data_IF_441078280311
#
_entry.id   IF_441078280311
#
_cell.length_a   1.000
_cell.length_b   1.000
_cell.length_c   1.000
_cell.angle_alpha   90.00
_cell.angle_beta   90.00
_cell.angle_gamma   90.00
#
_symmetry.space_group_name_H-M   'P 1'
#
loop_
_entity.id
_entity.type
_entity.pdbx_description
1 polymer ?
#
# COMPACT_ATOMS: atom_id res chain seq x y z
N UNK A 1 -24.09 -15.45 -3.47
CA UNK A 1 -24.32 -14.03 -3.51
C UNK A 1 -25.59 -13.51 -4.18
N UNK A 2 -26.13 -12.33 -4.34
CA UNK A 2 -27.01 -11.39 -5.10
C UNK A 2 -26.06 -10.59 -5.79
N UNK A 3 -26.93 -10.23 -6.90
CA UNK A 3 -26.27 -9.04 -7.94
C UNK A 3 -25.44 -7.90 -6.75
N UNK A 4 -26.09 -7.64 -6.11
CA UNK A 4 -25.45 -6.42 -5.23
C UNK A 4 -24.15 -6.94 -4.38
N UNK A 5 -24.34 -7.91 -4.01
CA UNK A 5 -22.77 -8.54 -3.03
C UNK A 5 -21.65 -8.50 -3.43
N UNK A 6 -22.14 -8.89 -4.71
CA UNK A 6 -20.72 -9.04 -5.83
C UNK A 6 -19.70 -7.58 -5.78
N UNK A 7 -21.16 -6.46 -5.78
CA UNK A 7 -20.86 -5.11 -6.19
C UNK A 7 -20.01 -4.66 -5.64
N UNK A 8 -20.66 -4.80 -4.02
CA UNK A 8 -19.50 -4.48 -3.29
C UNK A 8 -18.37 -4.93 -2.43
N UNK A 9 -17.96 -6.11 -2.73
CA UNK A 9 -16.91 -7.23 -2.76
C UNK A 9 -15.79 -6.49 -3.99
N UNK A 10 -16.47 -5.41 -4.88
CA UNK A 10 -15.05 -5.27 -5.65
C UNK A 10 -14.80 -3.93 -5.63
N UNK A 11 -15.84 -3.06 -5.02
CA UNK A 11 -16.06 -1.66 -4.94
C UNK A 11 -15.53 -1.20 -3.61
N UNK A 12 -15.93 -1.75 -2.78
CA UNK A 12 -15.13 -1.45 -1.56
C UNK A 12 -13.65 -1.35 -1.25
N UNK A 13 -13.10 -2.27 -1.41
CA UNK A 13 -11.44 -2.54 -1.30
C UNK A 13 -10.61 -1.50 -2.48
N UNK A 14 -11.46 -1.09 -3.78
CA UNK A 14 -10.95 0.27 -4.56
C UNK A 14 -10.86 0.58 -3.92
N UNK A 15 -12.42 1.47 -3.32
CA UNK A 15 -12.72 2.11 -2.48
C UNK A 15 -11.54 2.86 -1.54
N UNK A 16 -11.42 1.85 -0.49
CA UNK A 16 -10.38 2.16 0.42
C UNK A 16 -8.86 2.56 -0.06
N UNK A 17 -8.74 1.51 -1.29
CA UNK A 17 -7.87 1.85 -1.70
C UNK A 17 -6.96 3.65 -2.20
N UNK A 18 -8.28 3.85 -2.78
CA UNK A 18 -8.27 4.97 -3.52
C UNK A 18 -8.51 6.26 -2.39
N UNK A 19 -9.20 5.97 -1.02
CA UNK A 19 -8.59 6.93 0.39
C UNK A 19 -7.69 7.09 0.79
N UNK A 20 -7.06 5.35 0.86
CA UNK A 20 -5.87 5.69 1.36
C UNK A 20 -4.66 6.16 0.44
N UNK A 21 -4.90 6.56 -1.14
CA UNK A 21 -4.05 7.20 -2.13
C UNK A 21 -4.40 8.57 -1.62
N UNK A 22 -5.29 9.15 -1.71
CA UNK A 22 -5.60 10.30 -1.53
C UNK A 22 -4.75 11.27 -0.25
N UNK A 23 -5.16 10.45 0.36
CA UNK A 23 -4.09 10.79 1.64
C UNK A 23 -2.81 10.52 2.16
N UNK A 24 -2.11 9.83 1.21
CA UNK A 24 -0.63 9.75 0.47
C UNK A 24 -0.63 10.96 -0.19
N UNK A 25 -1.12 11.40 -1.36
CA UNK A 25 -0.96 12.35 -1.73
C UNK A 25 -1.47 13.78 -1.17
N UNK A 26 -2.29 13.84 -0.18
CA UNK A 26 -2.27 15.16 0.50
C UNK A 26 -0.97 15.62 1.10
N UNK A 27 -0.13 14.59 1.38
CA UNK A 27 0.94 14.46 2.67
C UNK A 27 2.36 14.60 1.53
N UNK A 28 2.07 14.19 0.28
CA UNK A 28 3.28 14.64 -0.68
C UNK A 28 3.26 15.95 -1.57
N UNK A 29 1.98 16.57 -2.12
CA UNK A 29 1.91 18.03 -2.33
C UNK A 29 1.90 18.79 -1.02
N UNK A 30 1.65 18.36 0.44
CA UNK A 30 1.76 19.84 1.37
C UNK A 30 3.27 20.69 1.24
N UNK A 31 3.30 21.73 1.02
CA UNK A 31 4.11 22.76 0.76
C UNK A 31 4.91 22.77 0.03
N UNK A 32 4.41 22.21 -1.42
CA UNK A 32 4.71 22.10 -2.27
C UNK A 32 4.86 23.71 -3.10
N UNK A 33 3.99 24.58 -3.02
CA UNK A 33 4.06 26.12 -3.24
C UNK A 33 3.37 26.52 -1.82
N UNK A 34 3.31 28.28 -1.93
CA UNK A 34 2.76 29.17 -0.92
C UNK A 34 1.14 28.75 -0.70
N UNK A 35 1.19 28.20 -0.19
CA UNK A 35 -0.63 28.04 0.40
C UNK A 35 -1.18 26.25 -0.33
N UNK A 36 -0.06 26.28 -0.63
CA UNK A 36 -0.78 24.58 -0.76
C UNK A 36 -0.59 23.67 0.80
N UNK A 37 -2.15 23.34 0.76
CA UNK A 37 -1.99 23.07 2.28
C UNK A 37 -1.17 22.66 3.45
N UNK A 38 -1.28 24.25 3.56
CA UNK A 38 -0.27 24.50 4.74
C UNK A 38 -0.33 24.10 6.24
N UNK A 39 -1.36 23.49 6.26
CA UNK A 39 -1.79 22.65 7.73
C UNK A 39 -1.41 21.29 7.59
N UNK A 40 -0.89 21.07 6.85
CA UNK A 40 -0.27 19.61 6.49
C UNK A 40 1.45 19.52 6.81
N UNK A 41 1.82 20.19 7.88
CA UNK A 41 2.88 19.84 8.11
C UNK A 41 3.08 19.12 9.03
N UNK A 42 4.63 18.31 9.45
CA UNK A 42 4.79 17.65 10.18
C UNK A 42 4.90 17.99 11.78
N UNK A 43 6.23 19.29 11.83
CA UNK A 43 6.04 20.40 12.73
C UNK A 43 5.80 21.62 12.87
N UNK A 44 6.10 22.32 13.47
CA UNK A 44 5.74 23.64 13.51
C UNK A 44 6.49 24.07 14.67
N UNK A 45 7.74 25.22 14.06
CA UNK A 45 8.63 25.69 15.05
C UNK A 45 7.92 27.27 14.76
N UNK A 46 7.17 28.18 16.45
CA UNK A 46 6.57 29.72 16.06
C UNK A 46 7.69 30.19 17.45
N UNK A 47 8.15 31.22 16.94
CA UNK A 47 9.62 32.03 17.69
C UNK A 47 8.71 33.90 17.74
N UNK A 48 7.77 33.56 17.19
CA UNK A 48 7.11 34.94 18.10
C UNK A 48 7.43 35.34 19.57
N UNK A 49 7.53 34.57 20.59
CA UNK A 49 7.64 34.66 21.44
C UNK A 49 9.13 34.75 22.18
N UNK A 50 10.15 35.11 21.22
CA UNK A 50 11.67 34.59 21.18
C UNK A 50 11.81 36.04 22.07
N UNK A 51 12.35 35.49 23.04
CA UNK A 51 13.23 36.69 24.44
C UNK A 51 14.50 35.65 24.59
N UNK A 52 15.43 36.27 24.11
CA UNK A 52 17.37 36.44 24.24
C UNK A 52 17.63 36.97 25.38
N UNK A 53 16.91 38.00 25.93
CA UNK A 53 17.18 38.85 26.85
C UNK A 53 17.08 38.09 28.67
N UNK A 54 16.02 37.08 28.37
CA UNK A 54 15.44 36.38 29.48
C UNK A 54 16.71 34.97 29.30
N UNK A 55 17.40 35.14 29.11
CA UNK A 55 18.05 33.24 28.97
C UNK A 55 19.35 33.91 29.46
N UNK A 56 19.79 35.05 29.46
CA UNK A 56 20.76 35.69 29.72
C UNK A 56 21.40 36.08 31.35
N UNK A 57 20.07 35.74 32.40
CA UNK A 57 20.22 35.49 33.75
C UNK A 57 21.00 34.47 34.18
N UNK A 58 21.97 33.83 33.71
CA UNK A 58 22.30 32.25 34.77
C UNK A 58 24.00 32.71 33.64
N UNK A 59 25.09 32.42 34.32
CA UNK A 59 26.59 32.73 33.75
C UNK A 59 27.05 32.11 32.80
N UNK A 60 26.06 31.32 32.04
CA UNK A 60 26.61 30.43 30.91
C UNK A 60 26.19 31.14 29.44
N UNK A 61 26.70 31.84 29.56
CA UNK A 61 26.04 32.35 27.56
C UNK A 61 26.47 31.10 26.38
N UNK A 62 25.69 30.86 25.92
CA UNK A 62 25.73 29.39 25.27
C UNK A 62 26.12 29.86 23.91
N UNK A 63 26.86 29.44 22.96
CA UNK A 63 26.71 29.79 22.07
C UNK A 63 25.69 29.93 20.88
N UNK A 64 24.40 29.27 21.55
CA UNK A 64 22.80 29.30 20.91
C UNK A 64 22.58 30.71 21.30
N UNK A 65 23.04 31.16 22.54
CA UNK A 65 22.33 32.63 23.01
C UNK A 65 22.26 33.73 22.01
N UNK A 66 24.28 33.74 21.94
CA UNK A 66 24.48 34.36 20.83
C UNK A 66 23.91 34.42 19.36
N UNK A 67 23.66 33.05 18.98
CA UNK A 67 23.55 32.80 17.55
C UNK A 67 21.88 32.88 17.01
N UNK A 68 21.29 32.98 18.81
CA UNK A 68 20.16 33.47 18.64
C UNK A 68 19.32 34.83 18.54
N UNK A 69 20.32 35.25 18.84
CA UNK A 69 20.60 37.29 19.27
C UNK A 69 20.91 37.98 17.46
N UNK A 70 21.84 37.40 17.21
CA UNK A 70 22.33 37.86 15.86
C UNK A 70 21.58 37.53 14.79
N UNK A 71 20.69 36.32 15.19
CA UNK A 71 19.61 35.98 13.80
C UNK A 71 18.15 36.71 13.98
N UNK A 72 18.09 37.42 15.27
CA UNK A 72 16.67 38.12 15.50
C UNK A 72 17.25 39.32 15.03
N UNK A 73 18.30 39.99 15.09
CA UNK A 73 19.02 41.48 15.03
C UNK A 73 19.09 41.46 13.14
N UNK A 74 19.64 40.83 12.85
CA UNK A 74 19.90 41.09 10.92
C UNK A 74 18.74 40.50 10.81
N UNK A 75 17.37 40.27 11.70
CA UNK A 75 16.33 40.46 10.53
C UNK A 75 16.06 38.42 10.11
N UNK A 76 17.23 37.61 10.49
CA UNK A 76 17.20 36.46 9.50
C UNK A 76 16.22 35.63 9.51
N UNK A 77 15.60 35.46 11.00
CA UNK A 77 14.61 34.76 11.75
C UNK A 77 13.14 34.76 10.93
N UNK A 78 12.51 33.87 10.35
CA UNK A 78 11.03 34.28 10.15
C UNK A 78 10.34 33.91 11.76
N UNK A 79 9.08 34.39 11.21
CA UNK A 79 8.72 34.04 12.74
C UNK A 79 7.82 32.44 12.90
N UNK A 80 7.22 32.07 11.73
CA UNK A 80 7.19 30.73 11.69
C UNK A 80 7.80 29.86 10.68
N UNK A 81 8.00 28.56 11.29
CA UNK A 81 8.65 27.43 10.21
C UNK A 81 7.66 26.37 10.12
N UNK A 82 7.15 25.61 9.36
CA UNK A 82 6.42 24.73 9.00
C UNK A 82 7.04 23.46 8.00
N UNK A 83 7.53 22.57 8.54
CA UNK A 83 8.32 21.33 7.57
C UNK A 83 7.25 20.24 7.64
N UNK A 84 8.21 19.96 5.79
CA UNK A 84 7.18 19.14 5.09
C UNK A 84 8.08 17.70 4.76
N UNK A 85 7.37 17.20 3.77
CA UNK A 85 7.91 16.08 3.88
C UNK A 85 9.07 16.12 3.14
N UNK A 86 9.11 17.14 2.00
CA UNK A 86 10.03 17.22 0.79
C UNK A 86 10.73 18.40 1.02
N UNK A 87 10.26 19.49 1.85
CA UNK A 87 10.81 20.85 1.95
C UNK A 87 10.30 21.81 3.12
N UNK A 88 10.84 22.88 3.26
CA UNK A 88 10.33 23.10 4.69
C UNK A 88 9.58 24.82 4.24
N UNK A 89 8.86 25.53 4.90
CA UNK A 89 8.37 27.20 4.55
C UNK A 89 8.31 28.13 6.04
N UNK A 90 8.84 29.39 5.50
CA UNK A 90 8.56 29.99 6.64
C UNK A 90 7.62 31.37 6.08
N UNK A 91 7.32 31.98 7.06
CA UNK A 91 5.71 32.84 7.45
C UNK A 91 6.67 34.18 7.93
N UNK A 92 6.66 35.05 7.56
CA UNK A 92 7.88 36.51 8.19
C UNK A 92 6.60 37.14 8.72
N UNK A 93 4.89 36.91 8.53
CA UNK A 93 4.00 38.23 8.94
C UNK A 93 3.13 36.90 9.68
N UNK A 94 2.91 37.48 10.66
CA UNK A 94 1.72 37.23 12.19
C UNK A 94 0.31 36.64 11.35
N UNK A 95 -0.20 36.75 9.72
CA UNK A 95 -1.17 36.52 9.03
C UNK A 95 -1.00 34.82 8.65
N UNK A 96 0.01 34.56 9.25
CA UNK A 96 -0.02 33.09 8.69
C UNK A 96 0.31 33.06 6.94
N UNK A 97 0.76 34.09 6.59
CA UNK A 97 1.07 33.99 4.85
C UNK A 97 2.28 33.68 4.76
N UNK A 98 2.13 32.60 3.96
CA UNK A 98 3.57 31.54 3.92
C UNK A 98 4.41 33.18 2.90
N UNK A 99 5.70 32.97 3.62
CA UNK A 99 5.89 33.86 2.92
C UNK A 99 7.44 33.41 1.94
N UNK A 100 7.91 32.67 2.35
CA UNK A 100 9.12 31.30 1.42
C UNK A 100 8.59 29.77 1.92
N UNK A 101 9.36 28.87 0.49
CA UNK A 101 9.27 27.96 0.56
C UNK A 101 10.59 27.59 0.14
N UNK A 102 11.21 26.34 0.23
CA UNK A 102 12.36 25.96 0.24
C UNK A 102 12.07 25.20 -1.21
N UNK A 103 13.29 25.10 -2.09
CA UNK A 103 12.76 24.48 -3.12
C UNK A 103 12.43 22.54 -2.91
N UNK A 104 12.01 21.87 -3.51
CA UNK A 104 11.70 20.60 -3.58
C UNK A 104 13.24 19.47 -3.23
N UNK A 105 13.90 19.30 -2.00
CA UNK A 105 14.31 18.26 -2.42
C UNK A 105 14.13 16.72 -2.04
N UNK A 106 14.44 15.32 -2.81
CA UNK A 106 14.82 14.12 -2.76
C UNK A 106 15.25 13.81 -1.14
N UNK A 107 14.52 12.92 -0.33
CA UNK A 107 15.81 13.14 0.78
C UNK A 107 16.09 13.89 1.92
N UNK A 108 14.99 15.19 1.76
CA UNK A 108 14.93 15.65 2.57
C UNK A 108 15.09 15.66 3.78
N UNK A 109 15.66 16.42 4.78
CA UNK A 109 16.33 16.05 6.00
C UNK A 109 16.46 17.90 6.96
N UNK A 110 15.58 18.00 7.69
CA UNK A 110 15.95 18.79 8.77
C UNK A 110 16.94 19.12 9.50
N UNK A 111 17.76 20.38 8.99
CA UNK A 111 18.78 20.54 9.62
C UNK A 111 18.33 21.98 10.15
N UNK A 112 18.28 22.13 11.67
CA UNK A 112 18.27 23.52 12.41
C UNK A 112 19.00 24.26 12.35
N UNK A 113 20.60 23.96 12.29
CA UNK A 113 21.40 25.04 11.96
C UNK A 113 21.65 25.43 10.98
N UNK A 114 21.51 24.91 9.78
CA UNK A 114 21.54 25.67 8.37
C UNK A 114 20.04 26.28 8.42
N UNK A 115 19.10 25.76 8.91
CA UNK A 115 17.70 26.67 8.36
C UNK A 115 17.15 27.56 8.88
N UNK A 116 17.92 27.56 10.09
CA UNK A 116 17.78 29.04 10.69
C UNK A 116 18.78 30.09 10.72
N UNK A 117 20.15 29.67 10.05
CA UNK A 117 21.26 30.28 9.87
C UNK A 117 22.05 30.54 11.02
N UNK A 118 22.13 29.30 11.89
CA UNK A 118 23.08 29.55 12.86
C UNK A 118 24.89 29.34 13.17
N UNK A 119 25.15 28.54 11.77
CA UNK A 119 26.04 28.30 11.21
C UNK A 119 26.98 29.55 11.39
N UNK A 120 26.34 30.87 11.32
CA UNK A 120 27.28 32.02 10.71
C UNK A 120 28.45 32.58 12.09
N UNK A 121 28.11 31.68 13.24
CA UNK A 121 28.71 32.51 14.46
C UNK A 121 29.72 31.94 14.95
N UNK A 122 31.02 32.05 14.64
CA UNK A 122 31.94 31.49 14.69
C UNK A 122 33.23 32.03 13.74
N UNK A 123 32.50 31.79 12.64
CA UNK A 123 33.51 32.19 11.53
C UNK A 123 32.89 33.63 10.66
N UNK A 124 31.55 33.83 11.07
CA UNK A 124 31.45 35.89 10.06
C UNK A 124 32.32 37.00 10.55
N UNK A 125 32.73 36.96 12.21
CA UNK A 125 33.74 37.73 12.96
C UNK A 125 34.76 37.66 12.42
N UNK A 126 35.72 36.85 11.68
CA UNK A 126 36.80 36.79 11.13
C UNK A 126 36.83 36.76 9.63
N UNK A 127 36.03 36.08 9.10
CA UNK A 127 36.20 36.41 7.59
C UNK A 127 35.05 36.94 6.56
N UNK A 128 35.67 38.29 6.88
CA UNK A 128 35.31 39.28 5.91
C UNK A 128 36.45 39.46 5.22
N UNK A 129 37.11 39.01 4.20
CA UNK A 129 37.98 39.41 3.37
C UNK A 129 37.83 38.77 1.94
N UNK A 130 36.94 39.15 0.84
CA UNK A 130 37.97 39.20 -0.67
C UNK A 130 38.25 38.10 -1.34
N UNK A 131 37.56 38.08 -2.17
CA UNK A 131 38.20 37.74 -3.70
C UNK A 131 38.75 35.73 -3.78
N UNK A 132 38.15 36.06 -4.81
CA UNK A 132 38.18 35.09 -6.05
C UNK A 132 39.36 34.14 -5.91
N UNK A 133 39.64 32.50 -5.78
CA UNK A 133 40.37 31.30 -6.29
C UNK A 133 39.84 30.37 -6.34
N UNK A 134 39.20 29.55 -7.56
CA UNK A 134 38.71 28.48 -7.56
C UNK A 134 39.95 27.03 -6.80
N UNK A 135 41.23 26.90 -6.31
CA UNK A 135 41.46 26.02 -6.20
C UNK A 135 42.55 26.31 -4.20
N UNK A 136 41.56 28.05 -3.77
CA UNK A 136 41.87 27.95 -2.24
C UNK A 136 40.60 27.41 -1.57
N UNK A 137 39.96 27.06 -2.10
CA UNK A 137 38.26 26.86 -1.85
C UNK A 137 38.44 25.38 -1.24
N UNK A 138 39.22 25.03 -2.12
CA UNK A 138 38.86 22.87 -1.20
C UNK A 138 40.05 22.90 -0.27
N UNK A 139 40.91 23.45 -0.20
CA UNK A 139 41.63 23.59 1.08
C UNK A 139 41.11 24.05 2.33
N UNK A 140 40.71 25.14 1.86
CA UNK A 140 39.44 25.76 3.52
C UNK A 140 38.40 25.58 3.49
N UNK A 141 37.73 24.13 2.60
CA UNK A 141 36.50 23.56 2.83
C UNK A 141 37.10 22.57 3.61
N UNK A 142 38.49 21.69 3.35
CA UNK A 142 38.88 20.25 4.01
C UNK A 142 39.22 20.84 5.45
N UNK A 143 39.93 22.19 5.69
CA UNK A 143 39.75 22.91 6.77
C UNK A 143 38.81 23.10 7.73
N UNK A 144 37.60 23.59 7.23
CA UNK A 144 36.46 24.27 7.70
C UNK A 144 35.73 22.53 8.36
N UNK A 145 35.53 21.93 7.33
CA UNK A 145 34.81 20.44 7.14
C UNK A 145 36.02 19.56 8.81
N UNK A 146 37.43 19.82 8.52
CA UNK A 146 37.98 19.34 9.72
C UNK A 146 37.84 20.02 11.04
N UNK A 147 37.42 21.26 10.97
CA UNK A 147 37.38 21.74 12.05
C UNK A 147 36.08 21.91 12.37
N UNK A 148 34.69 21.67 11.83
CA UNK A 148 33.59 20.90 11.84
C UNK A 148 33.37 19.56 12.01
N UNK A 149 34.09 18.88 12.17
CA UNK A 149 34.30 17.71 12.48
C UNK A 149 35.06 17.47 14.13
N UNK A 150 36.28 18.30 14.21
CA UNK A 150 36.40 18.40 15.75
C UNK A 150 35.38 19.14 16.66
N UNK A 151 34.76 19.55 16.07
CA UNK A 151 33.76 21.07 17.03
C UNK A 151 32.35 19.53 17.48
N UNK A 152 32.69 19.16 16.61
CA UNK A 152 31.54 17.90 16.74
C UNK A 152 31.52 16.65 17.45
N UNK A 153 32.83 16.41 17.42
CA UNK A 153 33.51 15.51 18.39
C UNK A 153 33.37 16.16 19.69
N UNK A 154 33.68 17.19 20.01
CA UNK A 154 33.87 18.34 21.54
C UNK A 154 32.25 18.17 21.54
N UNK A 155 31.56 18.92 21.40
CA UNK A 155 30.07 18.80 21.47
C UNK A 155 29.34 17.71 21.55
N UNK A 156 28.90 16.84 20.42
CA UNK A 156 28.37 15.90 20.66
C UNK A 156 29.01 14.76 21.29
N UNK A 157 30.12 14.38 21.47
CA UNK A 157 30.81 13.30 21.53
C UNK A 157 30.42 11.95 20.65
N UNK A 158 31.27 11.25 20.82
CA UNK A 158 30.96 9.47 19.58
C UNK A 158 29.56 9.57 19.89
N UNK A 159 29.15 9.44 20.66
CA UNK A 159 27.02 9.42 21.08
C UNK A 159 26.35 9.95 19.91
N UNK A 160 26.23 11.74 19.87
CA UNK A 160 25.61 12.80 19.19
C UNK A 160 25.54 12.51 17.74
N UNK A 161 27.29 12.60 17.70
CA UNK A 161 27.84 12.03 16.12
C UNK A 161 26.42 10.52 15.37
N UNK A 162 26.31 9.81 16.78
CA UNK A 162 25.88 8.39 16.09
C UNK A 162 24.12 8.79 15.93
N UNK A 163 24.29 9.74 16.73
CA UNK A 163 22.54 9.88 16.62
C UNK A 163 22.38 10.94 15.49
N UNK A 164 23.19 11.41 14.63
CA UNK A 164 23.15 12.53 13.71
C UNK A 164 23.32 11.69 12.50
N UNK A 165 23.67 11.07 12.41
CA UNK A 165 23.88 10.00 11.37
C UNK A 165 22.62 9.13 11.08
N UNK A 166 22.16 8.51 12.56
CA UNK A 166 21.04 7.67 12.71
C UNK A 166 19.76 8.43 11.81
N UNK A 167 19.76 9.94 12.54
CA UNK A 167 19.11 10.66 11.80
C UNK A 167 18.93 10.99 10.78
N UNK A 168 19.97 11.42 9.64
CA UNK A 168 19.77 11.20 8.60
C UNK A 168 19.57 10.25 7.96
N UNK A 169 20.07 8.99 8.17
CA UNK A 169 19.94 7.99 7.50
C UNK A 169 18.10 7.55 7.45
N UNK A 170 17.88 7.68 8.69
CA UNK A 170 16.18 7.36 9.11
C UNK A 170 15.49 8.39 7.89
N UNK A 171 15.75 9.35 8.12
CA UNK A 171 15.17 10.12 6.87
C UNK A 171 15.04 10.24 5.34
N UNK A 172 16.56 9.99 4.96
CA UNK A 172 16.54 8.92 3.94
C UNK A 172 15.27 8.08 3.92
N UNK A 173 16.14 7.04 4.40
CA UNK A 173 15.19 5.63 4.42
C UNK A 173 13.67 5.96 4.70
N UNK A 174 12.80 7.29 5.35
CA UNK A 174 11.77 7.28 5.47
C UNK A 174 10.89 8.08 4.06
N UNK A 175 12.23 8.90 3.80
CA UNK A 175 10.94 9.46 2.36
C UNK A 175 11.45 8.33 1.20
N UNK A 176 12.39 7.63 1.29
CA UNK A 176 12.44 6.40 0.16
C UNK A 176 11.14 5.24 0.21
N UNK A 177 10.66 5.15 1.45
CA UNK A 177 9.83 4.15 1.90
C UNK A 177 8.47 4.77 1.48
N UNK A 178 8.20 6.45 1.53
CA UNK A 178 6.54 6.76 1.13
C UNK A 178 6.95 6.92 -0.39
N UNK A 179 7.56 7.13 -1.00
CA UNK A 179 7.59 6.81 -2.68
C UNK A 179 7.18 5.98 -2.85
N UNK A 180 8.04 4.61 -2.28
CA UNK A 180 7.77 3.22 -2.51
C UNK A 180 6.47 2.69 -2.66
N UNK A 181 5.46 3.31 -1.50
CA UNK A 181 4.37 3.00 -0.75
C UNK A 181 3.71 3.69 -1.88
N UNK A 182 3.72 5.04 -2.62
CA UNK A 182 2.75 5.84 -3.04
C UNK A 182 3.28 5.16 -4.50
N UNK A 183 4.37 4.81 -5.22
CA UNK A 183 3.96 4.12 -6.20
C UNK A 183 3.12 2.46 -6.54
N UNK A 184 4.11 1.89 -5.43
CA UNK A 184 2.99 0.32 -5.08
C UNK A 184 1.79 0.67 -4.92
N UNK A 185 0.84 1.89 -4.63
CA UNK A 185 -0.53 1.84 -4.34
C UNK A 185 -0.91 2.15 -5.50
N UNK A 186 -0.69 3.31 -5.96
CA UNK A 186 -0.68 3.37 -7.88
C UNK A 186 -0.54 2.21 -8.30
N UNK A 187 0.27 1.45 -8.35
CA UNK A 187 0.29 0.36 -9.18
C UNK A 187 -0.63 -0.57 -8.87
N UNK A 188 -1.32 -0.65 -7.43
CA UNK A 188 -2.25 -1.99 -7.26
C UNK A 188 -3.58 -1.23 -7.27
N UNK A 189 -3.96 -0.01 -7.32
CA UNK A 189 -5.31 0.91 -8.11
C UNK A 189 -5.15 0.28 -9.55
N UNK A 190 -4.29 0.01 -10.33
CA UNK A 190 -4.32 -0.06 -11.68
C UNK A 190 -4.33 -1.62 -11.76
N UNK A 191 -3.48 -2.16 -11.00
CA UNK A 191 -3.92 -3.91 -11.30
C UNK A 191 -5.35 -4.37 -10.51
N UNK A 192 -5.72 -3.45 -9.44
CA UNK A 192 -6.91 -3.65 -9.15
C UNK A 192 -8.28 -3.68 -10.14
N UNK A 193 -8.31 -2.86 -10.98
CA UNK A 193 -9.29 -2.87 -12.43
C UNK A 193 -8.78 -3.84 -13.26
N UNK A 194 -7.45 -4.45 -13.34
CA UNK A 194 -7.51 -5.50 -14.05
C UNK A 194 -7.70 -7.17 -13.11
N UNK A 195 -7.96 -6.82 -12.15
CA UNK A 195 -8.70 -8.31 -11.79
C UNK A 195 -9.68 -8.36 -11.31
N UNK A 196 -10.63 -7.64 -12.07
CA UNK A 196 -11.83 -7.92 -12.61
C UNK A 196 -12.34 -8.87 -13.80
N UNK A 197 -10.98 -9.08 -14.50
CA UNK A 197 -11.00 -9.83 -15.91
C UNK A 197 -10.40 -10.77 -15.40
N UNK A 198 -9.07 -11.05 -14.86
CA UNK A 198 -8.62 -12.09 -14.51
C UNK A 198 -8.46 -13.02 -13.44
N UNK A 199 -8.39 -13.95 -13.18
CA UNK A 199 -8.30 -15.04 -11.90
C UNK A 199 -6.93 -14.51 -11.02
N UNK A 200 -5.84 -14.31 -12.46
CA UNK A 200 -4.39 -14.78 -11.73
C UNK A 200 -4.12 -12.97 -10.90
N UNK A 201 -4.69 -11.98 -11.86
CA UNK A 201 -4.59 -10.46 -11.59
C UNK A 201 -5.12 -10.20 -10.20
N UNK A 202 -6.21 -10.95 -9.52
CA UNK A 202 -6.73 -10.96 -8.35
C UNK A 202 -5.71 -11.45 -7.35
N UNK A 203 -4.67 -12.49 -7.28
CA UNK A 203 -3.83 -12.77 -6.83
C UNK A 203 -2.34 -11.57 -6.48
N UNK A 204 -2.24 -11.33 -7.88
CA UNK A 204 -1.24 -9.96 -7.52
C UNK A 204 -1.56 -9.13 -6.97
N UNK A 205 -2.43 -8.45 -7.51
CA UNK A 205 -3.52 -7.74 -6.51
C UNK A 205 -3.36 -7.47 -4.92
N UNK A 206 -3.51 -8.51 -4.68
CA UNK A 206 -3.23 -9.09 -2.77
C UNK A 206 -1.86 -8.83 -2.55
N UNK A 207 -1.00 -9.60 -3.14
CA UNK A 207 0.43 -9.21 -2.96
C UNK A 207 0.73 -7.29 -2.89
N UNK A 208 0.73 -6.96 -4.36
CA UNK A 208 1.55 -5.78 -3.99
C UNK A 208 0.16 -4.82 -3.07
N UNK A 209 -0.94 -4.86 -3.00
CA UNK A 209 -1.27 -4.30 -1.74
C UNK A 209 -0.77 -4.51 -0.33
N UNK A 210 -0.64 -6.26 0.27
CA UNK A 210 0.37 -6.43 1.12
C UNK A 210 1.70 -5.44 1.35
N UNK A 211 2.56 -5.83 0.26
CA UNK A 211 3.56 -4.92 -0.12
C UNK A 211 3.07 -3.47 0.61
N UNK A 212 2.37 -2.68 -0.14
CA UNK A 212 2.10 -1.41 -0.15
C UNK A 212 1.92 -0.81 1.12
N UNK A 213 0.94 -1.44 1.85
CA UNK A 213 0.53 -1.50 3.24
C UNK A 213 2.26 -1.56 4.79
N UNK A 214 2.52 -2.74 4.38
CA UNK A 214 3.59 -3.26 5.22
C UNK A 214 4.63 -1.80 4.73
N UNK A 215 5.35 -0.89 3.71
CA UNK A 215 5.63 0.07 3.09
C UNK A 215 5.08 1.47 4.25
N UNK A 216 3.53 1.70 4.19
CA UNK A 216 3.15 2.51 4.45
C UNK A 216 3.29 2.66 6.06
N UNK A 217 3.04 1.66 6.38
CA UNK A 217 3.16 1.65 7.61
C UNK A 217 4.15 1.78 8.20
N UNK A 218 5.38 1.42 7.76
CA UNK A 218 6.57 1.68 8.24
C UNK A 218 7.45 3.40 7.87
N UNK A 219 6.70 3.43 6.76
CA UNK A 219 6.47 4.94 6.57
C UNK A 219 6.27 6.14 7.50
N UNK A 220 5.07 5.97 8.06
CA UNK A 220 4.45 6.47 8.95
C UNK A 220 5.14 6.47 10.06
N UNK A 221 5.63 4.81 11.00
CA UNK A 221 6.18 4.67 11.95
C UNK A 221 7.22 5.43 11.98
N UNK A 222 7.43 5.43 11.09
CA UNK A 222 9.49 6.28 11.05
C UNK A 222 9.29 7.52 11.27
N UNK A 223 8.42 8.75 10.38
CA UNK A 223 8.13 9.67 10.66
C UNK A 223 7.59 10.38 11.47
N UNK A 224 6.65 9.31 12.65
CA UNK A 224 6.59 9.83 13.76
C UNK A 224 7.12 9.81 14.60
N UNK A 225 8.53 8.79 14.63
CA UNK A 225 9.22 8.57 15.93
C UNK A 225 10.51 9.59 15.44
N UNK A 226 10.68 10.29 14.26
CA UNK A 226 11.83 11.12 13.93
C UNK A 226 11.36 12.38 14.38
N UNK A 227 10.42 12.48 14.24
CA UNK A 227 9.33 14.22 14.43
C UNK A 227 9.08 14.42 15.76
N UNK A 228 8.48 13.49 16.62
CA UNK A 228 8.74 13.40 18.13
C UNK A 228 9.89 13.43 18.97
N UNK A 229 10.78 12.61 18.19
CA UNK A 229 12.09 12.80 19.41
C UNK A 229 12.89 14.08 19.00
N UNK A 230 12.84 14.71 17.59
CA UNK A 230 13.21 15.92 16.95
C UNK A 230 12.30 16.92 17.78
N UNK A 231 11.62 17.08 18.28
CA UNK A 231 10.77 18.17 18.69
C UNK A 231 10.83 18.04 20.20
N UNK A 232 10.84 17.40 20.93
CA UNK A 232 10.93 16.93 21.62
C UNK A 232 12.54 17.15 22.78
N UNK A 233 13.50 17.19 21.16
CA UNK A 233 14.61 17.60 21.94
C UNK A 233 15.28 19.25 21.64
N UNK A 234 14.63 19.70 20.53
CA UNK A 234 14.87 20.97 20.06
C UNK A 234 14.03 21.40 21.48
N UNK A 235 12.64 21.08 22.13
CA UNK A 235 11.95 22.19 22.97
C UNK A 235 12.46 22.32 24.17
N UNK A 236 13.27 20.78 24.55
CA UNK A 236 13.79 20.50 25.75
C UNK A 236 15.10 22.11 25.76
N UNK A 237 15.36 22.33 24.55
CA UNK A 237 16.76 23.49 23.96
C UNK A 237 16.04 24.50 24.60
N UNK A 238 14.67 24.53 23.86
CA UNK A 238 14.21 25.88 23.07
C UNK A 238 13.42 26.83 24.16
N UNK A 239 12.23 25.87 24.90
CA UNK A 239 11.78 26.74 26.29
C UNK A 239 12.18 27.44 27.06
N UNK A 240 13.56 27.91 27.11
CA UNK A 240 14.00 29.24 27.99
C UNK A 240 14.18 30.54 26.76
N UNK A 241 14.02 29.97 25.85
CA UNK A 241 14.15 31.20 24.64
C UNK A 241 12.60 31.69 24.59
N UNK A 242 11.60 30.98 24.84
CA UNK A 242 10.36 31.17 24.51
C UNK A 242 9.63 30.57 23.27
N UNK A 243 10.62 30.09 22.69
CA UNK A 243 10.35 29.69 21.11
C UNK A 243 9.23 28.25 21.26
N UNK A 244 8.13 28.16 20.36
CA UNK A 244 7.32 27.73 20.88
C UNK A 244 7.26 26.04 19.46
N UNK A 245 7.49 24.91 20.22
CA UNK A 245 7.41 23.95 19.00
C UNK A 245 6.20 23.12 19.43
N UNK A 246 5.74 22.37 18.09
CA UNK A 246 4.33 21.70 18.35
C UNK A 246 4.61 20.58 17.02
N UNK A 247 4.08 19.78 17.39
CA UNK A 247 3.62 18.48 16.17
C UNK A 247 2.43 18.87 15.00
N UNK A 248 2.39 18.50 14.23
CA UNK A 248 1.35 19.04 13.24
C UNK A 248 0.58 17.79 13.59
N UNK A 249 -0.34 17.92 14.38
CA UNK A 249 -1.50 16.82 14.15
C UNK A 249 -2.46 16.22 13.05
N UNK A 250 -2.39 17.58 11.92
CA UNK A 250 -3.00 17.12 10.51
C UNK A 250 -2.60 16.42 9.82
N UNK A 251 -1.12 16.18 9.55
CA UNK A 251 -0.23 15.37 9.02
C UNK A 251 -0.39 13.85 9.51
N UNK A 252 -0.33 14.50 10.87
CA UNK A 252 -0.13 12.83 11.49
C UNK A 252 -1.40 12.08 11.41
N UNK A 253 -2.82 12.90 11.59
CA UNK A 253 -4.07 12.13 11.41
C UNK A 253 -3.91 11.53 10.19
N UNK A 254 -3.64 12.07 9.13
CA UNK A 254 -3.91 11.70 7.91
C UNK A 254 -3.48 10.68 7.18
N UNK A 255 -1.94 10.52 7.62
CA UNK A 255 -0.69 9.23 7.85
C UNK A 255 -1.30 8.57 8.73
N UNK A 256 -2.07 8.47 9.60
CA UNK A 256 -2.29 7.63 10.13
C UNK A 256 -3.52 6.63 9.99
N UNK A 257 -4.65 7.76 9.02
CA UNK A 257 -5.65 7.43 8.57
C UNK A 257 -5.37 6.83 7.37
N UNK A 258 -4.50 7.10 6.29
CA UNK A 258 -3.71 6.24 5.20
C UNK A 258 -3.32 4.76 5.68
N UNK A 259 -2.78 4.60 6.54
CA UNK A 259 -2.52 3.44 7.46
C UNK A 259 -3.68 2.54 7.42
N UNK A 260 -4.63 3.35 8.10
CA UNK A 260 -5.79 2.33 8.66
C UNK A 260 -6.44 2.16 7.25
N UNK A 261 -6.69 2.64 6.13
CA UNK A 261 -7.42 2.32 4.86
C UNK A 261 -6.78 1.84 4.09
N UNK A 262 -5.18 1.65 4.22
CA UNK A 262 -4.33 0.44 3.68
C UNK A 262 -4.52 -0.86 4.09
N UNK A 263 -4.66 -0.91 5.19
CA UNK A 263 -4.76 -1.88 5.79
C UNK A 263 -6.12 -2.99 6.11
N UNK A 264 -7.13 -2.17 5.67
CA UNK A 264 -8.27 -1.98 5.79
C UNK A 264 -8.93 -3.05 4.52
N UNK A 265 -8.11 -1.95 3.04
CA UNK A 265 -7.86 -2.42 1.86
C UNK A 265 -7.61 -4.14 1.85
N UNK A 266 -6.14 -3.67 1.99
CA UNK A 266 -5.53 -5.70 2.05
C UNK A 266 -6.78 -6.88 2.69
N UNK A 267 -7.25 -6.19 3.47
CA UNK A 267 -7.94 -7.15 4.14
C UNK A 267 -9.26 -7.83 3.72
N UNK A 268 -9.92 -6.18 2.51
CA UNK A 268 -11.34 -6.83 1.93
C UNK A 268 -10.56 -7.29 0.95
N UNK A 269 -9.34 -7.00 -0.15
CA UNK A 269 -8.95 -7.48 -1.37
C UNK A 269 -8.49 -8.81 -0.90
N UNK A 270 -7.99 -9.51 0.41
CA UNK A 270 -7.93 -10.83 0.77
C UNK A 270 -9.33 -11.49 0.50
N UNK A 271 -10.38 -10.88 1.81
CA UNK A 271 -11.87 -10.95 1.75
C UNK A 271 -12.18 -12.12 0.23
N UNK A 272 -12.00 -10.64 -0.74
CA UNK A 272 -12.73 -10.53 -2.83
C UNK A 272 -11.82 -11.84 -3.17
N UNK A 273 -10.51 -12.65 -2.88
CA UNK A 273 -10.15 -13.49 -3.42
C UNK A 273 -10.36 -14.54 -2.99
N UNK A 274 -10.32 -15.16 -1.50
CA UNK A 274 -11.55 -16.30 -1.10
C UNK A 274 -12.53 -16.33 -1.07
N UNK A 275 -13.73 -15.29 -0.87
CA UNK A 275 -14.83 -15.15 -0.18
C UNK A 275 -16.00 -14.97 -2.17
N UNK A 276 -15.21 -14.29 -2.57
CA UNK A 276 -15.79 -13.45 -3.62
C UNK A 276 -15.82 -14.58 -5.12
N UNK A 277 -14.97 -15.30 -5.02
CA UNK A 277 -14.27 -16.28 -6.07
C UNK A 277 -15.43 -17.04 -7.20
N UNK A 278 -16.62 -16.94 -5.96
CA UNK A 278 -17.28 -17.92 -6.83
C UNK A 278 -18.07 -17.37 -8.55
N UNK A 279 -17.82 -17.42 -8.97
CA UNK A 279 -18.18 -17.58 -10.36
C UNK A 279 -19.44 -19.33 -10.21
N UNK A 280 -20.28 -19.28 -9.57
CA UNK A 280 -21.48 -20.40 -9.70
C UNK A 280 -20.66 -20.80 -11.13
N UNK A 281 -20.80 -21.73 -11.46
CA UNK A 281 -20.04 -22.55 -12.38
C UNK A 281 -21.63 -22.79 -13.06
N UNK A 282 -21.76 -21.98 -14.19
CA UNK A 282 -23.10 -22.28 -15.09
C UNK A 282 -23.43 -23.62 -15.62
N UNK A 283 -22.64 -24.40 -15.67
CA UNK A 283 -22.69 -25.83 -15.86
C UNK A 283 -23.58 -26.77 -15.32
N UNK A 284 -24.00 -26.15 -13.96
CA UNK A 284 -24.85 -26.83 -12.92
C UNK A 284 -26.36 -26.09 -13.43
N UNK A 285 -26.55 -25.96 -14.11
CA UNK A 285 -28.18 -25.87 -15.10
C UNK A 285 -28.50 -26.93 -15.82
N UNK A 286 -28.26 -28.18 -15.65
CA UNK A 286 -29.00 -29.59 -16.12
C UNK A 286 -29.40 -30.24 -15.13
N UNK A 287 -30.17 -29.54 -14.41
CA UNK A 287 -31.40 -30.26 -13.98
C UNK A 287 -32.42 -29.78 -12.99
N UNK A 288 -32.71 -28.53 -13.98
CA UNK A 288 -34.26 -28.30 -13.87
C UNK A 288 -34.38 -28.11 -15.71
N UNK A 289 -34.90 -29.51 -15.90
CA UNK A 289 -35.38 -29.49 -17.33
C UNK A 289 -34.14 -30.39 -17.92
N UNK A 290 -34.42 -31.62 -17.64
CA UNK A 290 -33.21 -32.52 -18.64
C UNK A 290 -34.38 -33.16 -20.16
N UNK A 291 -33.81 -32.77 -21.11
CA UNK A 291 -34.85 -33.30 -22.70
C UNK A 291 -36.37 -33.29 -22.70
N UNK A 292 -36.94 -32.91 -22.00
CA UNK A 292 -38.40 -33.20 -21.78
C UNK A 292 -39.19 -32.07 -21.63
N UNK A 293 -38.60 -30.70 -21.69
CA UNK A 293 -39.04 -29.45 -21.49
C UNK A 293 -38.28 -28.70 -22.82
N UNK A 294 -37.74 -29.30 -23.86
CA UNK A 294 -37.78 -28.56 -25.32
C UNK A 294 -39.51 -28.13 -25.53
N UNK A 295 -40.22 -27.30 -25.14
CA UNK A 295 -41.39 -27.21 -26.45
C UNK A 295 -40.79 -26.75 -27.71
N UNK A 296 -41.31 -27.71 -28.71
CA UNK A 296 -40.80 -27.23 -29.72
C UNK A 296 -41.09 -25.91 -30.30
N UNK A 297 -40.92 -25.01 -30.03
CA UNK A 297 -41.54 -23.12 -30.94
C UNK A 297 -41.54 -24.25 -32.80
N UNK A 298 -42.73 -24.34 -32.82
CA UNK A 298 -43.57 -23.74 -34.10
C UNK A 298 -43.41 -24.82 -35.04
N UNK A 299 -44.48 -25.99 -35.06
CA UNK A 299 -45.04 -26.45 -36.23
C UNK A 299 -46.22 -26.98 -35.72
N UNK A 300 -47.31 -26.28 -35.94
CA UNK A 300 -48.43 -26.32 -35.49
C UNK A 300 -50.06 -27.67 -36.05
N UNK A 301 -50.00 -28.67 -35.27
CA UNK A 301 -51.57 -29.22 -35.24
C UNK A 301 -52.15 -29.46 -34.37
N UNK A 302 -53.37 -29.46 -34.15
CA UNK A 302 -54.09 -29.64 -33.03
C UNK A 302 -53.98 -29.48 -31.66
N UNK A 303 -54.41 -28.38 -30.72
CA UNK A 303 -55.19 -28.55 -29.25
C UNK A 303 -56.13 -30.06 -29.80
N UNK A 304 -55.87 -30.86 -28.10
CA UNK A 304 -56.98 -31.41 -27.34
C UNK A 304 -56.62 -32.40 -26.63
N UNK A 305 -56.48 -31.80 -25.15
CA UNK A 305 -56.56 -33.29 -24.00
C UNK A 305 -55.46 -32.51 -22.42
N UNK A 306 -56.56 -32.62 -21.93
CA UNK A 306 -55.99 -32.66 -20.57
C UNK A 306 -55.51 -34.19 -19.92
N UNK A 307 -54.35 -34.49 -20.04
CA UNK A 307 -53.61 -36.00 -19.57
C UNK A 307 -53.03 -35.68 -18.05
N UNK A 308 -53.67 -36.90 -16.88
CA UNK A 308 -53.03 -36.96 -16.19
C UNK A 308 -51.52 -37.42 -16.04
N UNK A 309 -50.56 -36.54 -14.73
CA UNK A 309 -49.35 -37.50 -14.60
C UNK A 309 -49.08 -38.91 -14.38
N UNK A 310 -48.79 -39.44 -14.85
CA UNK A 310 -48.64 -40.93 -14.55
C UNK A 310 -47.66 -41.15 -13.53
N UNK A 311 -47.79 -41.20 -12.35
CA UNK A 311 -46.50 -41.65 -11.38
C UNK A 311 -45.94 -43.11 -11.80
N UNK A 312 -44.87 -43.46 -11.83
CA UNK A 312 -44.66 -44.63 -12.41
C UNK A 312 -44.04 -45.14 -11.05
N UNK A 313 -45.12 -46.16 -10.33
CA UNK A 313 -44.54 -47.18 -8.87
C UNK A 313 -43.12 -48.42 -9.22
N UNK A 314 -42.61 -47.36 -8.56
CA UNK A 314 -41.36 -49.09 -8.62
C UNK A 314 -41.78 -50.03 -7.98
N UNK A 315 -42.40 -51.12 -8.51
CA UNK A 315 -42.21 -52.40 -8.05
C UNK A 315 -40.67 -52.86 -8.72
N UNK A 316 -40.06 -53.78 -7.71
CA UNK A 316 -38.65 -54.29 -7.96
C UNK A 316 -38.34 -54.61 -8.84
N UNK A 317 -37.09 -55.00 -8.97
CA UNK A 317 -35.95 -55.63 -9.57
C UNK A 317 -36.72 -56.96 -10.54
N UNK A 318 -36.49 -55.86 -11.81
CA UNK A 318 -36.51 -57.07 -13.38
C UNK A 318 -36.27 -55.41 -14.42
N UNK A 319 -34.89 -55.20 -15.29
CA UNK A 319 -34.90 -54.87 -16.47
C UNK A 319 -35.99 -55.49 -17.53
N UNK A 320 -36.68 -54.41 -17.61
CA UNK A 320 -37.80 -55.22 -18.56
C UNK A 320 -37.06 -54.06 -19.55
N UNK A 321 -36.77 -54.37 -20.85
CA UNK A 321 -36.31 -53.87 -22.12
C UNK A 321 -37.84 -53.15 -22.98
N UNK A 322 -37.21 -51.59 -22.53
CA UNK A 322 -38.24 -51.20 -23.48
C UNK A 322 -37.67 -50.69 -25.22
N UNK A 323 -38.46 -51.62 -26.08
CA UNK A 323 -38.20 -51.22 -27.16
C UNK A 323 -38.01 -49.78 -27.72
N UNK A 324 -36.99 -49.79 -28.40
CA UNK A 324 -36.23 -48.69 -29.54
C UNK A 324 -37.37 -48.30 -30.19
N UNK A 325 -37.93 -46.76 -30.19
CA UNK A 325 -38.98 -46.39 -30.85
C UNK A 325 -38.83 -46.12 -32.08
N UNK A 326 -37.30 -46.85 -32.99
CA UNK A 326 -37.18 -46.46 -34.26
C UNK A 326 -37.38 -47.97 -35.43
N UNK A 327 -37.83 -48.54 -34.97
CA UNK A 327 -38.23 -49.91 -35.82
C UNK A 327 -39.70 -49.71 -36.18
N UNK A 328 -40.51 -49.34 -37.35
CA UNK A 328 -41.78 -49.43 -37.43
C UNK A 328 -42.11 -50.94 -37.67
N UNK A 329 -42.74 -51.09 -37.66
CA UNK A 329 -43.59 -52.83 -37.35
C UNK A 329 -43.22 -53.39 -38.64
N UNK A 330 -42.72 -54.72 -38.16
CA UNK A 330 -42.87 -56.10 -39.43
C UNK A 330 -42.58 -57.19 -38.34
N UNK A 331 -43.83 -57.79 -38.31
CA UNK A 331 -43.97 -59.76 -38.03
C UNK A 331 -42.77 -60.42 -38.58
N UNK A 332 -42.68 -61.02 -37.83
CA UNK A 332 -41.29 -61.99 -38.01
C UNK A 332 -39.98 -62.01 -38.00
N UNK A 333 -39.50 -63.12 -37.12
CA UNK A 333 -38.32 -63.85 -36.94
C UNK A 333 -37.30 -63.89 -37.01
N UNK A 334 -36.65 -63.49 -35.81
CA UNK A 334 -35.41 -63.51 -35.10
C UNK A 334 -34.24 -64.73 -35.35
N UNK A 335 -33.26 -64.69 -36.66
CA UNK A 335 -32.60 -65.01 -36.89
C UNK A 335 -31.10 -64.63 -37.44
N UNK A 336 -30.38 -63.59 -37.00
CA UNK A 336 -29.41 -63.38 -37.55
C UNK A 336 -27.69 -64.17 -37.25
N UNK A 337 -26.91 -65.26 -38.38
CA UNK A 337 -26.64 -65.79 -38.63
C UNK A 337 -24.77 -65.23 -38.19
N UNK A 338 -24.35 -66.36 -37.26
CA UNK A 338 -22.58 -66.09 -36.81
C UNK A 338 -21.77 -66.17 -37.97
N UNK A 339 -21.09 -65.26 -38.30
CA UNK A 339 -20.15 -65.78 -39.76
C UNK A 339 -18.78 -66.15 -38.52
N UNK A 340 -18.49 -67.82 -39.66
CA UNK A 340 -17.82 -68.26 -39.72
C UNK A 340 -16.15 -67.89 -39.73
N UNK A 341 -15.35 -67.64 -38.72
CA UNK A 341 -13.61 -67.75 -39.63
C UNK A 341 -12.86 -68.91 -39.39
N UNK A 342 -11.98 -69.12 -40.75
CA UNK A 342 -11.29 -70.33 -40.83
C UNK A 342 -10.15 -70.95 -39.81
N UNK A 343 -10.27 -72.36 -39.40
CA UNK A 343 -9.54 -73.08 -38.40
C UNK A 343 -8.04 -73.02 -39.55
N UNK A 344 -6.82 -73.41 -38.85
CA UNK A 344 -5.57 -74.06 -39.05
C UNK A 344 -5.22 -74.86 -38.05
N UNK A 345 -4.61 -75.72 -38.33
CA UNK A 345 -4.90 -77.21 -37.45
C UNK A 345 -4.02 -77.61 -35.93
N UNK A 346 -4.30 -78.80 -35.48
CA UNK A 346 -4.18 -78.67 -33.68
C UNK A 346 -2.75 -78.76 -33.82
N UNK A 347 -2.36 -78.15 -32.45
CA UNK A 347 -1.04 -79.26 -31.94
C UNK A 347 -1.32 -78.94 -30.42
N UNK A 348 -1.43 -79.76 -29.67
CA UNK A 348 -1.94 -79.51 -28.53
C UNK A 348 -1.12 -78.73 -27.24
N UNK A 349 -1.34 -78.00 -26.45
CA UNK A 349 -1.56 -78.15 -24.69
C UNK A 349 -2.40 -77.13 -24.12
N UNK A 350 -2.93 -77.54 -22.78
CA UNK A 350 -3.62 -76.94 -22.02
C UNK A 350 -3.76 -75.59 -21.63
N UNK A 351 -4.41 -74.92 -20.84
CA UNK A 351 -4.54 -73.58 -20.19
C UNK A 351 -5.47 -73.73 -19.02
N UNK A 352 -5.51 -73.62 -17.71
CA UNK A 352 -5.90 -73.22 -16.54
C UNK A 352 -6.90 -71.94 -16.47
N UNK A 353 -8.17 -71.65 -15.99
CA UNK A 353 -8.36 -70.48 -15.48
C UNK A 353 -7.32 -70.63 -13.87
N UNK A 354 -7.25 -68.91 -13.71
CA UNK A 354 -7.78 -68.78 -12.11
C UNK A 354 -8.16 -66.93 -12.55
N UNK A 355 -9.17 -67.07 -11.81
CA UNK A 355 -9.85 -66.39 -10.24
C UNK A 355 -9.35 -65.32 -10.10
N UNK A 356 -9.80 -64.19 -9.30
CA UNK A 356 -10.03 -63.22 -8.96
C UNK A 356 -8.79 -62.44 -8.30
N UNK A 357 -8.77 -61.14 -8.17
CA UNK A 357 -7.95 -60.45 -6.96
C UNK A 357 -9.07 -58.48 -6.84
N UNK A 358 -9.90 -58.66 -5.47
CA UNK A 358 -9.21 -58.42 -4.43
C UNK A 358 -9.76 -56.11 -5.05
N UNK A 359 -10.62 -56.57 -3.86
CA UNK A 359 -10.56 -54.44 -3.07
C UNK A 359 -9.64 -54.30 -2.14
N UNK A 360 -9.45 -52.83 -2.15
CA UNK A 360 -9.03 -51.81 -1.55
C UNK A 360 -9.69 -50.61 -1.30
N UNK A 361 -9.90 -49.77 -0.01
CA UNK A 361 -11.16 -49.21 0.26
C UNK A 361 -10.24 -47.34 0.40
N UNK A 362 -11.49 -46.69 0.69
CA UNK A 362 -11.14 -45.06 0.44
C UNK A 362 -10.60 -44.72 1.67
N UNK A 363 -9.37 -43.69 1.65
CA UNK A 363 -9.18 -42.67 2.72
C UNK A 363 -9.35 -41.35 2.19
N UNK A 364 -10.64 -40.52 2.73
CA UNK A 364 -10.53 -39.23 2.88
C UNK A 364 -8.88 -38.18 3.15
N UNK A 365 -9.40 -37.40 2.18
CA UNK A 365 -8.42 -36.12 2.54
C UNK A 365 -9.07 -34.58 2.22
#
# INVERSE_FOLDING_TARGET
MGKAGRIACIFTPWALTLASFICLVLIELAGWNKGQLPSYYFFKADFTGLDVSGASGGDDTTTLTLALQEAQQNGGLAQFYDIYLWNYCSSRSSDNSLSFCSDRQSEYAFDPVEVWSLNATSAAASASSTSSSDNAIESKIAEVEANTKALENEILGKSGREALDAYKHVSKWMFIAYEISFWTTLATMVCGILAIFSRIGSLLTWILSVVSSVFTFAAVLTSTILFAVLVGSLKAIMDPYGIKLSLGTNALTVTWLSVAFSWAATLFWLFSTCCCSGRSNPHHRSNKGGLWTAEPKGQGYGDYGRGRGLQVQKTGGGYERVASPYLGGGQDGDRVPLQQYPQPPAGSHHYEQPSGGRFEPFRRG
#
